data_IF_282931973317
#
_entry.id   IF_282931973317
#
_cell.length_a   1.000
_cell.length_b   1.000
_cell.length_c   1.000
_cell.angle_alpha   90.00
_cell.angle_beta   90.00
_cell.angle_gamma   90.00
#
_symmetry.space_group_name_H-M   'P 1'
#
loop_
_entity.id
_entity.type
_entity.pdbx_description
1 polymer ?
#
# COMPACT_ATOMS: atom_id res chain seq x y z
N UNK A 1 -39.74 32.96 -34.42
CA UNK A 1 -38.80 32.33 -33.17
C UNK A 1 -38.91 30.71 -33.56
N UNK A 2 -37.51 30.14 -33.78
CA UNK A 2 -37.57 28.95 -34.53
C UNK A 2 -37.48 27.99 -32.98
N UNK A 3 -38.49 27.41 -32.65
CA UNK A 3 -38.67 26.82 -31.18
C UNK A 3 -37.54 25.43 -31.07
N UNK A 4 -37.01 25.28 -31.66
CA UNK A 4 -36.12 23.72 -31.47
C UNK A 4 -34.52 24.28 -31.09
N UNK A 5 -34.32 25.63 -30.65
CA UNK A 5 -33.61 26.58 -29.77
C UNK A 5 -33.35 26.53 -28.48
N UNK A 6 -34.87 25.76 -27.82
CA UNK A 6 -35.02 26.19 -26.83
C UNK A 6 -35.38 24.91 -25.73
N UNK A 7 -35.24 24.81 -24.82
CA UNK A 7 -36.04 23.84 -24.33
C UNK A 7 -36.88 24.28 -23.43
N UNK A 8 -37.52 22.89 -23.09
CA UNK A 8 -39.15 22.93 -22.76
C UNK A 8 -39.67 23.80 -20.99
N UNK A 9 -38.32 24.88 -20.78
CA UNK A 9 -37.84 25.48 -19.54
C UNK A 9 -37.75 27.18 -19.90
N UNK A 10 -37.63 26.85 -21.39
CA UNK A 10 -37.75 28.17 -22.44
C UNK A 10 -36.41 29.17 -22.56
N UNK A 11 -35.29 27.91 -22.02
CA UNK A 11 -33.88 28.60 -22.49
C UNK A 11 -33.49 28.23 -23.43
N UNK A 12 -32.46 28.85 -24.05
CA UNK A 12 -31.74 28.73 -25.05
C UNK A 12 -30.41 28.05 -24.90
N UNK A 13 -30.78 27.18 -25.64
CA UNK A 13 -29.45 26.08 -25.88
C UNK A 13 -28.74 25.83 -27.18
N UNK A 14 -28.85 26.75 -28.32
CA UNK A 14 -28.00 26.76 -29.43
C UNK A 14 -27.69 25.78 -30.11
N UNK A 15 -27.82 25.36 -31.42
CA UNK A 15 -27.60 24.66 -32.38
C UNK A 15 -27.09 23.01 -32.09
N UNK A 16 -27.40 21.81 -32.12
CA UNK A 16 -26.83 20.75 -32.14
C UNK A 16 -25.61 20.93 -33.37
N UNK A 17 -24.13 20.56 -32.97
CA UNK A 17 -22.98 20.44 -33.41
C UNK A 17 -23.05 18.89 -33.98
N UNK A 18 -23.25 18.47 -35.23
CA UNK A 18 -22.85 16.97 -35.96
C UNK A 18 -21.06 16.53 -35.69
N UNK A 19 -20.91 15.04 -34.56
CA UNK A 19 -20.30 15.15 -34.13
C UNK A 19 -19.36 14.23 -35.48
N UNK A 20 -18.59 14.30 -35.56
CA UNK A 20 -17.26 13.12 -36.38
C UNK A 20 -16.38 12.96 -35.27
N UNK A 21 -16.34 11.61 -35.40
CA UNK A 21 -15.57 10.54 -34.38
C UNK A 21 -14.00 10.83 -33.87
N UNK A 22 -14.02 11.09 -32.78
CA UNK A 22 -12.57 10.38 -32.64
C UNK A 22 -12.35 8.78 -31.83
N UNK A 23 -11.19 8.26 -33.03
CA UNK A 23 -10.26 6.86 -32.25
C UNK A 23 -9.09 7.54 -32.01
N UNK A 24 -8.89 7.41 -30.92
CA UNK A 24 -7.24 7.57 -30.35
C UNK A 24 -5.86 6.53 -30.79
N UNK A 25 -4.71 7.21 -30.58
CA UNK A 25 -3.35 6.23 -30.48
C UNK A 25 -2.80 5.64 -31.90
N UNK A 26 -1.63 5.67 -31.97
CA UNK A 26 -0.54 5.57 -31.47
C UNK A 26 0.78 5.83 -31.91
N UNK A 27 2.42 5.90 -31.44
CA UNK A 27 3.58 5.30 -32.17
C UNK A 27 3.98 6.60 -32.26
N UNK A 28 4.73 7.19 -30.48
CA UNK A 28 6.55 7.77 -30.65
C UNK A 28 7.06 6.43 -32.00
N UNK A 29 8.16 7.29 -32.95
CA UNK A 29 9.36 6.45 -32.68
C UNK A 29 10.74 7.52 -32.91
N UNK A 30 11.35 8.14 -32.06
CA UNK A 30 12.60 8.92 -32.65
C UNK A 30 13.85 8.35 -33.06
N UNK A 31 14.12 8.75 -34.34
CA UNK A 31 15.64 8.14 -34.93
C UNK A 31 16.46 8.28 -36.39
N UNK A 32 17.07 9.17 -36.49
CA UNK A 32 18.14 9.22 -37.28
C UNK A 32 18.25 9.88 -38.89
N UNK A 33 18.79 10.63 -38.72
CA UNK A 33 19.65 11.16 -39.89
C UNK A 33 19.33 11.67 -40.98
N UNK A 34 19.62 12.47 -41.68
CA UNK A 34 20.29 13.21 -42.66
C UNK A 34 19.82 13.23 -44.29
N UNK A 35 20.37 13.86 -44.84
CA UNK A 35 20.51 14.64 -46.20
C UNK A 35 19.47 14.16 -47.59
N UNK A 36 19.69 16.04 -47.71
CA UNK A 36 19.42 16.51 -48.67
C UNK A 36 18.39 16.11 -50.38
N UNK A 37 17.81 17.52 -50.24
CA UNK A 37 17.63 17.60 -52.25
C UNK A 37 15.52 17.78 -51.86
N UNK A 38 16.26 19.69 -52.22
CA UNK A 38 15.07 19.86 -53.65
C UNK A 38 13.62 19.75 -53.49
N UNK A 39 12.83 20.96 -52.63
CA UNK A 39 11.27 20.93 -53.17
C UNK A 39 11.02 22.00 -53.16
N UNK A 40 11.32 23.07 -53.95
CA UNK A 40 11.04 24.21 -54.25
C UNK A 40 8.66 24.23 -54.30
N UNK A 41 8.76 25.18 -53.20
CA UNK A 41 6.81 25.68 -53.69
C UNK A 41 7.15 27.38 -53.64
N UNK A 42 7.17 28.32 -53.93
CA UNK A 42 6.75 29.34 -54.54
C UNK A 42 6.50 30.18 -53.18
N UNK A 43 6.48 31.20 -52.62
CA UNK A 43 6.33 31.75 -51.54
C UNK A 43 5.94 33.27 -52.38
N UNK A 44 5.02 33.92 -52.95
CA UNK A 44 4.77 35.17 -53.83
C UNK A 44 5.55 36.02 -53.08
N UNK A 45 6.48 36.68 -53.31
CA UNK A 45 6.86 37.87 -52.91
C UNK A 45 6.21 38.90 -53.25
N UNK A 46 5.15 39.42 -51.98
CA UNK A 46 5.04 40.99 -52.07
C UNK A 46 5.68 41.97 -51.67
N UNK A 47 6.53 41.93 -52.83
CA UNK A 47 7.72 43.20 -53.44
C UNK A 47 6.69 44.38 -53.07
N UNK A 48 7.01 44.96 -51.43
CA UNK A 48 6.48 46.10 -51.18
C UNK A 48 7.83 47.12 -52.06
N UNK A 49 6.33 47.92 -53.27
CA UNK A 49 7.26 49.28 -53.93
C UNK A 49 7.42 50.39 -52.75
N UNK A 50 8.56 50.55 -52.75
CA UNK A 50 9.50 51.54 -52.40
C UNK A 50 8.92 52.64 -53.81
N UNK A 51 7.98 53.25 -53.33
CA UNK A 51 7.43 54.43 -54.52
C UNK A 51 8.03 55.43 -53.76
N UNK A 52 9.44 55.94 -54.15
CA UNK A 52 9.88 57.35 -54.04
C UNK A 52 8.85 58.25 -53.99
N UNK A 53 8.44 58.89 -53.02
CA UNK A 53 7.57 60.12 -53.11
C UNK A 53 8.12 61.39 -53.80
N UNK A 54 7.89 61.72 -54.98
CA UNK A 54 8.16 62.68 -55.46
C UNK A 54 7.37 62.74 -57.19
N UNK A 55 6.09 62.94 -57.12
CA UNK A 55 5.24 63.86 -57.61
C UNK A 55 3.45 62.37 -57.63
N UNK A 56 2.64 63.97 -57.01
CA UNK A 56 1.28 63.33 -56.84
C UNK A 56 0.29 64.02 -58.08
N UNK A 57 -0.02 63.29 -59.21
CA UNK A 57 -0.77 64.34 -60.05
C UNK A 57 -2.28 64.95 -59.62
N UNK A 58 -2.11 65.97 -60.15
CA UNK A 58 -3.30 67.04 -58.68
C UNK A 58 -4.48 66.58 -58.69
N UNK A 59 -5.44 65.23 -59.63
CA UNK A 59 -6.50 64.98 -59.44
C UNK A 59 -6.81 63.58 -59.46
N UNK A 60 -6.47 63.12 -58.16
CA UNK A 60 -6.46 61.63 -57.58
C UNK A 60 -7.79 61.91 -56.24
N UNK A 61 -9.23 61.54 -56.76
CA UNK A 61 -10.10 61.29 -55.56
C UNK A 61 -9.62 60.57 -54.39
N UNK A 62 -9.54 61.04 -53.01
CA UNK A 62 -9.68 60.10 -51.77
C UNK A 62 -10.49 60.14 -51.58
N UNK A 63 -11.29 58.86 -50.99
CA UNK A 63 -12.39 58.34 -50.58
C UNK A 63 -12.29 58.44 -49.11
N UNK A 64 -13.48 59.40 -48.50
CA UNK A 64 -13.82 59.60 -47.05
C UNK A 64 -12.64 58.21 -45.99
N UNK A 65 -13.52 57.18 -46.87
CA UNK A 65 -12.73 55.94 -45.92
C UNK A 65 -11.45 56.10 -45.78
N UNK A 66 -10.90 56.20 -46.81
CA UNK A 66 -8.99 55.72 -47.02
C UNK A 66 -8.32 57.31 -46.52
N UNK A 67 -8.97 58.59 -46.36
CA UNK A 67 -8.53 59.69 -45.85
C UNK A 67 -7.41 59.26 -44.63
N UNK A 68 -5.85 59.43 -44.87
CA UNK A 68 -5.09 59.40 -44.19
C UNK A 68 -5.20 60.79 -43.43
N UNK A 69 -4.91 60.70 -42.14
CA UNK A 69 -5.44 62.44 -41.86
C UNK A 69 -3.73 62.84 -40.91
N UNK A 70 -3.05 61.39 -40.72
CA UNK A 70 -1.71 61.62 -39.62
C UNK A 70 -0.55 60.80 -40.52
N UNK A 71 0.55 61.34 -40.57
CA UNK A 71 1.98 60.63 -41.05
C UNK A 71 2.12 59.34 -40.31
N UNK A 72 2.56 58.13 -40.66
CA UNK A 72 2.81 57.25 -39.81
C UNK A 72 3.55 56.96 -38.74
N UNK A 73 3.56 56.10 -37.27
CA UNK A 73 4.42 56.57 -37.13
C UNK A 73 6.06 56.16 -37.32
N UNK A 74 6.25 55.18 -38.48
CA UNK A 74 7.86 55.31 -39.02
C UNK A 74 8.36 56.41 -39.83
N UNK A 75 7.50 57.60 -40.03
CA UNK A 75 7.91 58.43 -41.04
C UNK A 75 8.27 59.68 -39.76
N UNK A 76 7.51 59.68 -38.68
CA UNK A 76 7.53 60.34 -37.96
C UNK A 76 8.91 60.40 -37.03
N UNK A 77 9.39 59.46 -36.50
CA UNK A 77 10.53 58.96 -35.68
C UNK A 77 11.67 58.54 -36.15
N UNK A 78 11.20 57.78 -37.56
CA UNK A 78 12.83 57.82 -38.28
C UNK A 78 12.86 55.84 -38.30
N UNK A 79 13.33 55.29 -38.81
CA UNK A 79 13.84 53.46 -39.07
C UNK A 79 14.70 53.11 -38.06
N UNK A 80 15.50 53.94 -37.21
CA UNK A 80 16.66 53.76 -36.04
C UNK A 80 15.29 53.58 -34.39
N UNK A 81 14.07 53.44 -34.94
CA UNK A 81 13.13 53.64 -33.58
C UNK A 81 12.15 52.82 -33.30
N UNK A 82 11.82 51.66 -33.20
CA UNK A 82 11.00 51.04 -33.10
C UNK A 82 10.02 51.15 -32.40
N UNK A 83 8.41 51.60 -33.50
CA UNK A 83 7.20 51.84 -32.65
C UNK A 83 6.70 50.42 -32.62
N UNK A 84 6.22 50.12 -31.20
CA UNK A 84 5.29 49.06 -31.25
C UNK A 84 3.81 50.17 -30.74
N UNK A 85 3.14 49.18 -31.10
CA UNK A 85 1.44 49.72 -31.09
C UNK A 85 0.74 47.74 -30.03
N UNK A 86 0.32 48.19 -29.29
CA UNK A 86 -0.33 47.39 -28.48
C UNK A 86 -1.64 47.88 -28.02
N UNK A 87 -2.39 47.13 -28.76
CA UNK A 87 -3.73 47.56 -28.64
C UNK A 87 -4.79 46.45 -27.30
N UNK A 88 -3.89 45.74 -27.09
CA UNK A 88 -4.69 44.62 -26.27
C UNK A 88 -3.50 43.78 -24.83
N UNK A 89 -4.01 43.94 -23.94
CA UNK A 89 -2.98 43.06 -22.63
C UNK A 89 -2.48 41.59 -23.41
N UNK A 90 -0.98 41.75 -23.41
CA UNK A 90 -0.11 40.52 -23.38
C UNK A 90 -0.56 39.80 -22.30
N UNK A 91 -1.24 39.88 -21.35
CA UNK A 91 -1.01 38.91 -20.29
C UNK A 91 -3.43 38.67 -19.97
N UNK A 92 -3.72 38.23 -19.06
CA UNK A 92 -5.02 38.01 -18.97
C UNK A 92 -5.37 38.70 -17.67
N UNK A 93 -5.97 39.42 -17.51
CA UNK A 93 -6.16 40.06 -15.81
C UNK A 93 -6.60 38.83 -14.80
N UNK A 94 -6.69 37.14 -15.11
CA UNK A 94 -6.45 36.54 -13.75
C UNK A 94 -4.91 36.24 -13.76
N UNK A 95 -3.80 36.64 -14.78
CA UNK A 95 -2.63 35.88 -14.75
C UNK A 95 -1.91 37.12 -13.26
N UNK A 96 -1.76 37.34 -12.31
CA UNK A 96 -1.17 38.31 -10.89
C UNK A 96 -0.01 38.61 -11.84
N UNK A 97 0.37 39.84 -11.97
CA UNK A 97 0.96 40.56 -12.20
C UNK A 97 2.67 40.16 -11.40
N UNK A 98 2.72 40.20 -9.93
CA UNK A 98 3.32 39.51 -9.20
C UNK A 98 2.91 38.23 -8.63
N UNK A 99 3.34 37.20 -8.59
CA UNK A 99 3.30 35.90 -8.94
C UNK A 99 3.39 35.43 -7.46
N UNK A 100 1.93 35.08 -6.70
CA UNK A 100 2.36 34.90 -5.01
C UNK A 100 3.12 33.30 -4.56
N UNK A 101 3.77 33.65 -3.72
CA UNK A 101 4.62 32.38 -3.26
C UNK A 101 3.77 31.31 -3.40
N UNK A 102 3.45 30.25 -4.26
CA UNK A 102 2.71 29.33 -3.68
C UNK A 102 3.65 27.84 -3.15
N UNK A 103 3.66 27.38 -2.20
CA UNK A 103 4.48 26.25 -1.55
C UNK A 103 3.27 25.29 -2.47
N UNK A 104 3.59 24.73 -3.36
CA UNK A 104 3.01 23.04 -3.80
C UNK A 104 3.05 22.32 -2.64
N UNK A 105 2.05 21.89 -1.79
CA UNK A 105 2.42 20.34 -1.30
C UNK A 105 1.34 19.49 -1.50
N UNK A 106 2.13 18.54 -1.85
CA UNK A 106 1.25 17.40 -2.28
C UNK A 106 1.15 16.17 -1.73
N UNK A 107 2.20 16.02 -0.39
CA UNK A 107 2.32 15.06 0.44
C UNK A 107 2.07 15.83 1.67
N UNK A 108 1.68 15.44 2.97
CA UNK A 108 1.07 15.03 4.10
C UNK A 108 2.72 14.60 4.87
N UNK A 109 4.15 14.99 4.27
CA UNK A 109 5.00 15.02 5.15
C UNK A 109 5.57 15.72 5.95
N UNK A 110 5.84 14.66 7.55
CA UNK A 110 6.30 15.31 8.53
C UNK A 110 7.91 15.95 8.44
N UNK A 111 8.07 17.25 8.62
CA UNK A 111 9.66 17.77 8.78
C UNK A 111 11.03 17.44 10.02
N UNK A 112 9.55 16.96 10.73
CA UNK A 112 10.41 16.73 12.13
C UNK A 112 10.59 15.06 12.07
N UNK A 113 11.43 14.46 12.77
CA UNK A 113 11.66 13.03 12.73
C UNK A 113 10.70 13.48 14.32
N UNK A 114 9.67 11.77 14.44
CA UNK A 114 9.37 11.56 15.22
C UNK A 114 9.91 11.35 16.52
N UNK A 115 9.10 10.95 17.82
CA UNK A 115 10.18 9.76 18.91
C UNK A 115 9.24 8.42 18.67
N UNK A 116 10.66 7.79 18.43
CA UNK A 116 10.46 6.43 18.72
C UNK A 116 10.92 5.50 20.04
N UNK A 117 10.34 4.50 20.15
CA UNK A 117 10.40 3.53 21.28
C UNK A 117 12.60 3.13 21.41
N UNK A 118 12.94 3.30 20.44
CA UNK A 118 13.93 2.52 19.98
C UNK A 118 15.08 4.14 19.50
N UNK A 119 16.12 3.86 19.68
CA UNK A 119 17.35 5.43 19.22
C UNK A 119 17.58 5.04 18.18
N UNK A 120 17.79 6.36 17.16
CA UNK A 120 18.18 6.41 16.00
C UNK A 120 19.24 5.72 15.40
N UNK A 121 19.99 6.08 16.66
CA UNK A 121 21.38 5.56 16.44
C UNK A 121 21.41 4.05 16.32
N UNK A 122 20.68 3.65 17.04
CA UNK A 122 20.91 2.32 17.30
C UNK A 122 19.73 1.81 15.92
N UNK A 123 19.00 2.50 15.01
CA UNK A 123 18.72 2.10 14.03
C UNK A 123 19.66 2.25 12.55
N UNK A 124 20.38 3.26 12.95
CA UNK A 124 21.80 3.19 12.14
C UNK A 124 22.49 1.87 12.13
N UNK A 125 23.19 1.51 13.40
CA UNK A 125 24.07 0.82 13.96
C UNK A 125 23.54 -0.77 13.39
N UNK A 126 22.45 -0.78 13.40
CA UNK A 126 21.67 -2.22 12.75
C UNK A 126 21.59 -2.07 11.08
N UNK A 127 21.62 -1.04 10.79
CA UNK A 127 21.90 -0.73 9.06
C UNK A 127 23.41 -1.56 8.59
N UNK A 128 24.16 -1.20 9.21
CA UNK A 128 25.63 -1.93 9.28
C UNK A 128 25.74 -3.88 9.29
N UNK A 129 24.54 -3.97 9.95
CA UNK A 129 24.32 -5.46 9.97
C UNK A 129 23.75 -5.97 9.25
N UNK A 130 23.88 -6.49 7.62
CA UNK A 130 22.75 -7.60 7.06
C UNK A 130 22.53 -8.93 7.73
N UNK A 131 23.09 -8.96 8.17
CA UNK A 131 22.09 -10.67 8.76
C UNK A 131 21.14 -10.44 9.92
N UNK A 132 20.64 -8.97 10.48
CA UNK A 132 19.61 -8.91 11.02
C UNK A 132 18.52 -7.97 10.91
N UNK A 133 18.95 -7.60 9.74
CA UNK A 133 18.34 -6.48 8.47
C UNK A 133 17.18 -7.53 7.83
N UNK A 134 15.62 -7.33 7.20
CA UNK A 134 14.94 -8.14 6.69
C UNK A 134 13.90 -7.04 6.05
N UNK A 135 14.01 -7.59 4.46
CA UNK A 135 13.34 -6.53 3.19
C UNK A 135 11.95 -7.31 2.97
N UNK A 136 11.15 -6.92 2.69
CA UNK A 136 9.61 -7.29 3.29
C UNK A 136 8.60 -6.48 2.12
N UNK A 137 7.93 -7.60 1.21
CA UNK A 137 7.14 -6.67 0.80
C UNK A 137 5.58 -6.71 1.43
N UNK A 138 4.72 -6.19 1.24
CA UNK A 138 3.46 -6.45 2.11
C UNK A 138 2.64 -6.49 0.69
N UNK A 139 2.09 -7.39 0.29
CA UNK A 139 1.26 -7.60 -0.64
C UNK A 139 0.00 -7.92 -0.69
N UNK A 140 -1.05 -8.05 -1.47
CA UNK A 140 -2.67 -8.74 -1.15
C UNK A 140 -3.39 -7.70 -2.00
N UNK A 141 -4.61 -8.15 -2.01
CA UNK A 141 -5.83 -7.50 -2.62
C UNK A 141 -6.33 -5.92 -2.13
N UNK A 142 -6.60 -5.14 -2.64
CA UNK A 142 -7.37 -4.07 -2.28
C UNK A 142 -8.25 -3.63 -1.01
N UNK A 143 -8.14 -3.26 -0.03
CA UNK A 143 -8.97 -3.16 1.16
C UNK A 143 -8.38 -4.31 1.70
N UNK A 144 -7.70 -5.09 1.39
CA UNK A 144 -7.26 -6.33 3.18
C UNK A 144 -6.24 -5.77 3.90
N UNK A 145 -6.40 -4.74 4.33
CA UNK A 145 -5.85 -4.10 5.53
C UNK A 145 -4.35 -4.36 5.68
N UNK A 146 -3.71 -4.45 4.36
CA UNK A 146 -1.97 -3.80 4.21
C UNK A 146 -1.72 -2.73 5.21
N UNK A 147 -2.03 -1.74 4.52
CA UNK A 147 -1.44 -0.35 5.11
C UNK A 147 -1.92 -0.12 6.93
N UNK A 148 -3.48 -0.84 7.11
CA UNK A 148 -3.55 -0.70 8.55
C UNK A 148 -3.22 -1.71 9.13
N UNK A 149 -2.25 -2.96 8.47
CA UNK A 149 -1.46 -3.84 9.52
C UNK A 149 0.13 -2.92 9.60
N UNK A 150 0.13 -1.79 8.69
CA UNK A 150 1.63 -1.62 9.02
C UNK A 150 1.17 -0.39 10.00
N UNK A 151 0.21 0.48 10.18
CA UNK A 151 -0.54 1.25 11.01
C UNK A 151 -0.33 0.81 12.68
N UNK A 152 -0.29 -0.29 12.68
CA UNK A 152 -0.32 -1.42 14.18
C UNK A 152 1.39 -1.13 14.50
N UNK A 153 1.97 -1.23 13.12
CA UNK A 153 3.82 -1.69 13.92
C UNK A 153 3.94 -0.36 13.89
N UNK A 154 3.25 0.70 13.31
CA UNK A 154 3.78 2.40 13.44
C UNK A 154 3.20 2.54 14.91
N UNK A 155 1.97 2.32 15.57
CA UNK A 155 1.57 2.43 17.10
C UNK A 155 2.14 1.86 17.67
N UNK A 156 2.43 0.82 17.62
CA UNK A 156 3.77 0.20 18.13
C UNK A 156 5.56 0.99 18.32
N UNK A 157 5.88 1.08 17.84
CA UNK A 157 6.98 1.67 17.29
C UNK A 157 7.40 3.29 17.57
N UNK A 158 6.20 4.03 17.54
CA UNK A 158 6.35 5.62 18.06
C UNK A 158 4.83 6.02 18.72
N UNK A 159 5.37 6.34 19.86
CA UNK A 159 4.04 6.26 21.18
C UNK A 159 3.25 7.69 20.74
N UNK A 160 3.88 8.41 20.25
CA UNK A 160 3.39 9.94 19.92
C UNK A 160 1.79 9.58 18.44
N UNK A 161 2.28 8.47 18.12
CA UNK A 161 1.09 8.02 16.88
C UNK A 161 0.22 7.09 17.41
N UNK A 162 -1.15 8.11 17.69
CA UNK A 162 -2.77 7.79 18.08
C UNK A 162 -3.28 7.15 16.59
N UNK A 163 -3.94 5.95 16.33
CA UNK A 163 -4.99 5.75 14.93
C UNK A 163 -5.82 7.02 15.82
N UNK A 164 -7.07 7.73 15.12
CA UNK A 164 -8.49 8.05 14.87
C UNK A 164 -9.48 7.06 15.24
N UNK A 165 -10.41 7.67 16.01
CA UNK A 165 -11.29 6.57 16.92
C UNK A 165 -12.60 6.80 15.46
N UNK A 166 -12.48 7.25 14.60
CA UNK A 166 -13.79 7.67 13.68
C UNK A 166 -12.98 7.33 11.92
N UNK A 167 -11.67 7.64 11.97
CA UNK A 167 -10.98 7.79 10.56
C UNK A 167 -9.79 6.67 10.40
N UNK A 168 -9.90 5.70 9.74
CA UNK A 168 -8.31 5.07 9.83
C UNK A 168 -7.43 5.95 9.33
N UNK A 169 -6.90 6.32 10.03
CA UNK A 169 -5.34 6.89 9.68
C UNK A 169 -4.44 5.93 9.08
N UNK A 170 -4.75 6.53 7.79
CA UNK A 170 -3.37 5.91 7.64
C UNK A 170 -1.77 6.40 7.24
N UNK A 171 -0.57 5.78 7.73
CA UNK A 171 0.52 6.48 7.75
C UNK A 171 1.36 6.19 6.61
N UNK A 172 0.98 5.39 5.64
CA UNK A 172 1.62 5.08 4.49
C UNK A 172 1.40 6.21 3.47
N UNK A 173 -0.06 5.97 3.09
CA UNK A 173 -0.90 6.96 2.45
C UNK A 173 -0.39 8.75 2.87
N UNK A 174 0.83 8.91 1.93
CA UNK A 174 1.08 10.21 2.27
C UNK A 174 0.67 11.06 1.30
N UNK A 175 0.10 10.48 0.25
CA UNK A 175 -0.46 11.45 -0.79
C UNK A 175 -2.04 12.18 -0.45
N UNK A 176 -2.00 13.82 -1.12
CA UNK A 176 -3.48 13.87 -0.31
C UNK A 176 -4.51 13.20 -1.82
N UNK A 177 -4.05 12.87 -2.81
CA UNK A 177 -5.06 11.53 -3.57
C UNK A 177 -5.29 10.46 -2.64
N UNK A 178 -4.03 9.60 -2.20
CA UNK A 178 -4.28 8.45 -1.45
C UNK A 178 -5.31 8.48 -0.58
N UNK A 179 -5.48 9.76 0.39
CA UNK A 179 -6.41 9.79 1.40
C UNK A 179 -7.55 10.06 0.89
N UNK A 180 -8.00 10.97 -0.28
CA UNK A 180 -9.13 11.49 -0.86
C UNK A 180 -9.95 10.07 -1.54
N UNK A 181 -8.97 9.48 -2.13
CA UNK A 181 -9.56 8.08 -2.70
C UNK A 181 -9.62 6.97 -1.95
N UNK A 182 -9.43 6.76 -1.14
CA UNK A 182 -9.27 6.05 -0.11
C UNK A 182 -8.61 4.90 -0.35
N UNK A 183 -7.44 4.41 -1.39
CA UNK A 183 -6.69 3.48 -1.91
C UNK A 183 -5.09 3.91 -2.33
N UNK A 184 -4.37 3.32 -1.61
CA UNK A 184 -2.81 3.72 -1.85
C UNK A 184 -2.48 3.52 -3.80
N UNK A 185 -1.62 4.06 -3.63
CA UNK A 185 -1.34 4.40 -5.64
C UNK A 185 0.03 3.71 -5.21
N UNK A 186 1.10 4.82 -4.53
CA UNK A 186 2.94 4.50 -4.61
C UNK A 186 2.72 3.51 -3.68
N UNK A 187 3.62 2.94 -3.58
CA UNK A 187 4.84 1.73 -3.13
C UNK A 187 5.32 2.19 -2.08
N UNK A 188 5.20 2.69 -0.61
CA UNK A 188 5.61 3.85 0.00
C UNK A 188 6.56 2.65 1.03
N UNK A 189 7.86 2.66 0.74
CA UNK A 189 8.81 1.97 2.15
C UNK A 189 8.77 2.70 3.57
N UNK A 190 9.46 1.43 4.24
CA UNK A 190 9.24 1.88 5.88
C UNK A 190 10.20 1.55 6.42
N UNK A 191 11.05 1.29 7.49
CA UNK A 191 11.79 0.62 7.91
C UNK A 191 11.95 0.75 9.52
N UNK A 192 11.68 0.22 10.02
CA UNK A 192 11.41 -0.20 12.06
C UNK A 192 12.16 -0.98 12.21
N UNK A 193 12.54 -0.34 13.90
CA UNK A 193 12.85 -1.75 14.46
C UNK A 193 12.26 -2.62 15.29
N UNK A 194 12.22 -3.79 15.15
CA UNK A 194 10.78 -4.78 16.11
C UNK A 194 11.86 -6.02 16.64
N UNK A 195 10.96 -6.17 17.88
CA UNK A 195 11.92 -7.22 18.19
C UNK A 195 11.25 -8.81 18.22
N UNK A 196 11.42 -9.86 18.00
CA UNK A 196 10.81 -11.33 17.86
C UNK A 196 10.52 -11.59 19.36
N UNK A 197 9.79 -12.79 19.74
CA UNK A 197 9.60 -13.06 20.35
C UNK A 197 10.59 -13.65 21.54
N UNK A 198 11.44 -13.87 21.43
CA UNK A 198 12.84 -13.86 22.34
C UNK A 198 13.35 -12.33 22.53
N UNK A 199 12.99 -11.65 22.34
CA UNK A 199 13.71 -9.66 23.00
C UNK A 199 14.53 -9.47 21.69
N UNK A 200 15.22 -10.24 20.85
CA UNK A 200 16.01 -9.84 19.51
C UNK A 200 15.07 -8.70 18.94
N UNK A 201 16.62 -7.84 18.92
CA UNK A 201 15.80 -6.76 17.64
C UNK A 201 16.34 -6.74 16.60
N UNK A 202 15.31 -6.51 15.64
CA UNK A 202 15.23 -6.70 13.92
C UNK A 202 15.09 -5.80 13.34
N UNK A 203 15.66 -5.19 12.20
CA UNK A 203 15.60 -4.13 11.33
C UNK A 203 14.92 -4.60 10.34
N UNK A 204 13.36 -4.22 10.16
CA UNK A 204 12.55 -5.00 9.00
C UNK A 204 12.54 -3.27 8.16
N UNK A 205 12.96 -3.48 6.55
CA UNK A 205 12.14 -2.82 5.71
C UNK A 205 11.18 -3.36 4.94
N UNK A 206 10.35 -2.27 5.55
CA UNK A 206 8.68 -3.03 4.93
C UNK A 206 8.71 -2.40 4.03
N UNK A 207 8.12 -2.58 2.63
CA UNK A 207 7.47 -1.84 1.38
C UNK A 207 6.17 -1.90 1.39
N UNK A 208 5.02 -0.93 1.76
CA UNK A 208 3.55 -1.30 1.77
C UNK A 208 3.24 -0.96 0.16
N UNK A 209 2.62 -1.79 -0.94
CA UNK A 209 2.38 -1.51 -1.88
C UNK A 209 1.14 -1.85 -1.76
N UNK A 210 0.33 -0.83 -3.34
CA UNK A 210 -1.02 -0.77 -3.76
C UNK A 210 -1.80 -2.12 -3.83
N UNK A 211 -3.04 -2.10 -3.42
CA UNK A 211 -3.84 -3.36 -3.63
C UNK A 211 -4.57 -3.42 -4.88
N UNK A 212 -4.65 -2.01 -5.44
CA UNK A 212 -5.51 -1.75 -6.40
C UNK A 212 -4.65 -2.38 -8.21
N UNK A 213 -5.49 -3.43 -8.50
CA UNK A 213 -5.00 -4.59 -9.87
C UNK A 213 -4.12 -3.30 -11.08
N UNK A 214 -4.38 -2.09 -11.29
CA UNK A 214 -3.97 -1.44 -12.02
C UNK A 214 -2.74 -0.82 -11.51
N UNK A 215 -2.40 -1.24 -10.48
CA UNK A 215 -0.54 -0.47 -9.67
C UNK A 215 -0.07 -1.90 -9.36
N UNK A 216 -0.28 -2.80 -9.98
CA UNK A 216 0.74 -4.05 -10.48
C UNK A 216 2.24 -3.73 -10.44
N UNK A 217 2.31 -3.01 -11.38
CA UNK A 217 4.13 -2.49 -11.46
C UNK A 217 4.61 -1.95 -10.30
N UNK A 218 4.21 -0.92 -9.33
CA UNK A 218 4.59 -1.06 -7.98
C UNK A 218 4.40 -1.91 -6.86
N UNK A 219 3.50 -2.69 -6.68
CA UNK A 219 4.06 -4.12 -6.67
C UNK A 219 5.48 -4.93 -7.12
N UNK A 220 5.98 -5.02 -8.60
CA UNK A 220 6.67 -5.52 -9.35
C UNK A 220 7.56 -5.09 -8.54
N UNK A 221 7.56 -3.66 -8.80
CA UNK A 221 9.48 -2.92 -7.88
C UNK A 221 9.50 -3.44 -7.21
N UNK A 222 7.96 -3.53 -5.97
CA UNK A 222 8.82 -3.96 -4.70
C UNK A 222 9.07 -5.24 -4.33
N UNK A 223 8.86 -6.22 -5.32
CA UNK A 223 9.30 -7.46 -5.44
C UNK A 223 10.61 -7.44 -5.80
N UNK A 224 11.29 -7.05 -6.43
CA UNK A 224 12.82 -6.48 -6.91
C UNK A 224 13.17 -6.33 -5.55
N UNK A 225 13.14 -5.20 -5.15
CA UNK A 225 13.49 -4.89 -4.15
C UNK A 225 13.54 -5.45 -2.67
N UNK A 226 12.69 -6.50 -2.67
CA UNK A 226 12.34 -7.47 -1.50
C UNK A 226 13.08 -8.37 -1.21
N UNK A 227 13.29 -9.47 0.14
CA UNK A 227 13.84 -10.55 -0.23
C UNK A 227 13.04 -11.75 0.13
N UNK A 228 11.87 -11.30 0.64
CA UNK A 228 10.55 -12.25 0.67
C UNK A 228 9.30 -11.19 0.55
N UNK A 229 7.83 -11.96 0.33
CA UNK A 229 6.57 -11.68 0.66
C UNK A 229 6.01 -11.55 1.27
N UNK A 230 5.06 -10.85 2.29
CA UNK A 230 3.87 -11.05 3.46
C UNK A 230 2.87 -10.90 2.41
N UNK A 231 2.08 -11.99 2.03
CA UNK A 231 0.60 -11.64 1.23
C UNK A 231 -0.19 -11.62 2.51
N UNK A 232 -1.47 -10.55 2.43
CA UNK A 232 -2.75 -10.07 3.49
C UNK A 232 -3.40 -10.55 2.52
N UNK A 233 -4.34 -11.20 3.42
CA UNK A 233 -5.69 -12.11 2.56
C UNK A 233 -6.52 -11.73 3.96
N UNK A 234 -8.14 -10.90 3.07
CA UNK A 234 -9.30 -10.68 4.49
C UNK A 234 -9.67 -12.46 4.67
N UNK A 235 -10.09 -12.64 5.83
CA UNK A 235 -10.62 -14.03 6.63
C UNK A 235 -11.80 -13.93 5.72
N UNK A 236 -12.36 -13.13 5.32
CA UNK A 236 -13.90 -12.79 5.51
C UNK A 236 -13.98 -13.21 3.66
N UNK A 237 -13.30 -12.07 3.09
CA UNK A 237 -13.13 -12.49 1.30
C UNK A 237 -12.50 -13.62 1.03
N UNK A 238 -11.40 -14.02 1.19
CA UNK A 238 -10.84 -15.03 1.39
C UNK A 238 -9.42 -14.74 0.00
N UNK A 239 -9.03 -15.98 -0.53
CA UNK A 239 -8.57 -15.21 -1.87
C UNK A 239 -8.93 -14.75 -3.33
N UNK A 240 -8.69 -13.69 -3.36
CA UNK A 240 -9.19 -12.68 -4.99
C UNK A 240 -8.13 -12.55 -6.10
N UNK A 241 -8.66 -12.19 -6.84
CA UNK A 241 -7.71 -11.81 -7.78
C UNK A 241 -6.26 -11.53 -7.83
N UNK A 242 -6.50 -10.12 -7.17
CA UNK A 242 -4.92 -9.65 -6.89
C UNK A 242 -4.00 -10.47 -6.14
N UNK A 243 -4.49 -11.53 -5.14
CA UNK A 243 -4.18 -12.47 -4.28
C UNK A 243 -3.60 -13.54 -4.98
N UNK A 244 -3.95 -13.71 -5.81
CA UNK A 244 -3.79 -15.02 -7.46
C UNK A 244 -2.55 -14.34 -7.85
N UNK A 245 -2.47 -13.44 -8.88
CA UNK A 245 -1.62 -12.21 -9.39
C UNK A 245 -0.72 -12.15 -8.37
N UNK A 246 -0.58 -12.03 -6.88
CA UNK A 246 0.61 -11.32 -6.23
C UNK A 246 1.43 -12.83 -6.06
N UNK A 247 0.79 -14.10 -5.85
CA UNK A 247 1.62 -15.15 -5.45
C UNK A 247 2.45 -15.45 -6.62
N UNK A 248 1.44 -15.57 -8.01
CA UNK A 248 1.85 -15.67 -9.07
C UNK A 248 3.73 -15.24 -9.38
N UNK A 249 3.36 -13.70 -9.16
CA UNK A 249 4.51 -12.63 -9.44
C UNK A 249 6.07 -13.11 -8.59
N UNK A 250 5.44 -13.51 -7.05
CA UNK A 250 6.27 -13.55 -5.83
C UNK A 250 7.02 -15.34 -6.42
N UNK A 251 6.10 -16.18 -6.79
CA UNK A 251 7.07 -17.32 -7.31
C UNK A 251 7.71 -17.15 -9.16
N UNK A 252 7.46 -16.42 -9.40
CA UNK A 252 8.49 -16.15 -10.54
C UNK A 252 9.64 -15.08 -10.14
N UNK A 253 9.18 -14.78 -9.21
CA UNK A 253 10.74 -13.43 -8.70
C UNK A 253 11.74 -14.68 -7.84
N UNK A 254 11.07 -16.04 -7.25
CA UNK A 254 11.57 -16.89 -6.49
C UNK A 254 11.78 -16.20 -4.95
N UNK A 255 10.65 -15.40 -4.48
CA UNK A 255 10.78 -15.29 -3.43
C UNK A 255 10.28 -16.06 -2.55
N UNK A 256 10.26 -16.02 -0.79
CA UNK A 256 9.86 -16.78 -0.22
C UNK A 256 8.34 -16.54 -0.11
N UNK A 257 7.22 -16.63 0.48
CA UNK A 257 5.99 -16.41 0.56
C UNK A 257 5.24 -16.74 1.89
N UNK A 258 4.92 -15.72 2.73
CA UNK A 258 4.38 -16.15 4.36
C UNK A 258 3.35 -15.20 3.89
N UNK A 259 1.95 -15.70 4.66
CA UNK A 259 0.90 -15.46 4.64
C UNK A 259 0.21 -15.13 5.74
N UNK A 260 -0.37 -13.70 5.99
CA UNK A 260 -1.44 -12.96 7.22
C UNK A 260 -2.91 -13.07 6.68
N UNK A 261 -3.26 -14.24 7.23
CA UNK A 261 -4.48 -13.92 7.26
C UNK A 261 -5.61 -12.88 8.05
N UNK A 262 -5.66 -11.82 7.75
CA UNK A 262 -6.41 -10.02 8.14
C UNK A 262 -7.80 -10.42 8.29
N UNK A 263 -8.11 -9.19 9.36
CA UNK A 263 -9.57 -9.04 9.64
C UNK A 263 -10.39 -10.34 10.12
N UNK A 264 -9.84 -11.04 10.98
CA UNK A 264 -10.27 -12.10 11.19
C UNK A 264 -11.58 -12.19 12.52
N UNK A 265 -11.50 -10.76 13.17
CA UNK A 265 -12.76 -9.75 13.36
C UNK A 265 -13.97 -10.10 12.90
N UNK A 266 -13.90 -9.87 11.08
CA UNK A 266 -15.02 -9.87 10.25
C UNK A 266 -15.81 -10.91 10.50
N UNK A 267 -15.37 -12.40 11.00
CA UNK A 267 -16.05 -13.85 10.64
C UNK A 267 -16.82 -13.95 11.98
N UNK A 268 -16.80 -13.04 13.12
CA UNK A 268 -16.94 -12.33 14.49
C UNK A 268 -18.32 -11.85 14.55
N UNK A 269 -17.54 -10.22 14.44
CA UNK A 269 -18.84 -9.51 14.24
C UNK A 269 -19.63 -9.43 13.17
N UNK A 270 -19.15 -9.38 11.98
CA UNK A 270 -20.22 -9.51 10.75
C UNK A 270 -20.72 -10.91 10.27
N UNK A 271 -20.04 -11.55 9.85
CA UNK A 271 -21.20 -13.23 9.61
C UNK A 271 -21.33 -13.59 10.95
N UNK A 272 -20.87 -13.77 12.10
CA UNK A 272 -21.48 -14.00 13.30
C UNK A 272 -21.16 -15.73 13.09
N UNK A 273 -20.27 -16.22 12.52
CA UNK A 273 -20.35 -17.94 12.05
C UNK A 273 -19.93 -18.53 13.44
N UNK A 274 -20.34 -19.60 14.03
CA UNK A 274 -19.90 -20.55 14.54
C UNK A 274 -18.35 -20.47 14.86
N UNK A 275 -17.81 -20.76 15.92
CA UNK A 275 -16.19 -21.16 15.97
C UNK A 275 -15.93 -21.95 15.05
N UNK A 276 -16.41 -23.55 14.72
CA UNK A 276 -16.54 -24.07 14.03
C UNK A 276 -16.17 -23.95 12.60
N UNK A 277 -17.04 -23.01 12.42
CA UNK A 277 -17.24 -22.53 11.07
C UNK A 277 -16.47 -21.68 10.20
N UNK A 278 -15.97 -21.23 10.96
CA UNK A 278 -14.74 -19.92 11.04
C UNK A 278 -13.47 -20.70 10.99
N UNK A 279 -13.20 -21.96 11.88
CA UNK A 279 -12.22 -22.50 11.30
C UNK A 279 -11.96 -23.65 9.99
N UNK A 280 -12.85 -23.51 9.68
CA UNK A 280 -13.33 -24.06 8.45
C UNK A 280 -13.10 -23.15 7.05
N UNK A 281 -13.19 -21.82 7.56
CA UNK A 281 -13.07 -20.92 6.20
C UNK A 281 -11.88 -20.48 6.09
N UNK A 282 -11.15 -19.98 7.63
CA UNK A 282 -9.73 -19.71 7.69
C UNK A 282 -9.00 -21.30 7.01
N UNK A 283 -9.23 -22.18 7.08
CA UNK A 283 -8.38 -23.55 6.57
C UNK A 283 -8.65 -23.20 4.92
N UNK A 284 -9.95 -23.61 4.87
CA UNK A 284 -10.33 -23.27 2.97
C UNK A 284 -9.48 -22.17 2.41
N UNK A 285 -9.43 -20.77 3.08
CA UNK A 285 -8.50 -19.91 2.03
C UNK A 285 -6.98 -20.57 2.70
N UNK A 286 -6.44 -21.38 3.37
CA UNK A 286 -5.34 -21.56 3.29
C UNK A 286 -4.57 -22.52 2.27
N UNK A 287 -5.98 -23.76 2.08
CA UNK A 287 -6.36 -24.84 0.88
C UNK A 287 -6.36 -24.13 -0.24
N UNK A 288 -6.65 -22.64 -0.32
CA UNK A 288 -6.65 -21.77 -1.97
C UNK A 288 -5.51 -21.53 -2.31
N UNK A 289 -5.04 -21.02 -1.04
CA UNK A 289 -3.51 -20.70 -1.24
C UNK A 289 -2.43 -21.36 -1.81
N UNK A 290 -2.62 -22.63 -0.95
CA UNK A 290 -1.57 -24.01 -1.02
C UNK A 290 -1.46 -24.20 -2.45
N UNK A 291 -3.05 -24.22 -2.73
CA UNK A 291 -3.51 -24.62 -4.66
C UNK A 291 -2.94 -23.88 -5.64
N UNK A 292 -2.99 -22.89 -5.23
CA UNK A 292 -2.08 -21.53 -6.13
C UNK A 292 -0.56 -21.83 -5.94
N UNK A 293 0.09 -21.82 -4.92
CA UNK A 293 1.22 -21.99 -4.71
C UNK A 293 2.43 -23.69 -5.58
N UNK A 294 1.08 -24.34 -5.71
CA UNK A 294 1.61 -25.86 -6.52
C UNK A 294 0.84 -25.74 -7.80
N UNK A 295 0.28 -24.63 -8.00
CA UNK A 295 -0.02 -24.73 -9.68
C UNK A 295 1.22 -23.78 -10.25
N UNK A 296 1.50 -23.07 -9.64
CA UNK A 296 2.60 -21.92 -10.17
C UNK A 296 3.92 -22.54 -10.00
N UNK A 297 4.55 -23.06 -8.86
CA UNK A 297 5.92 -23.68 -8.27
C UNK A 297 6.14 -25.09 -9.49
N UNK A 298 7.19 -24.92 -9.52
CA UNK A 298 7.79 -26.24 -9.81
C UNK A 298 7.05 -27.95 -9.02
N UNK A 299 6.91 -28.46 -9.21
CA UNK A 299 6.45 -29.64 -8.46
C UNK A 299 7.63 -30.28 -7.33
N UNK A 300 9.09 -29.70 -7.18
CA UNK A 300 9.95 -29.75 -6.02
C UNK A 300 10.19 -28.73 -5.62
N UNK A 301 9.62 -27.69 -5.34
CA UNK A 301 10.43 -26.19 -4.73
C UNK A 301 9.17 -25.72 -4.35
N UNK A 302 8.14 -26.39 -4.25
CA UNK A 302 6.43 -25.49 -3.71
C UNK A 302 6.31 -26.09 -1.97
N UNK A 303 6.55 -24.36 -1.48
CA UNK A 303 6.25 -23.89 -0.35
C UNK A 303 5.14 -23.92 -0.11
N UNK A 304 4.90 -25.15 1.24
CA UNK A 304 3.92 -25.52 1.81
C UNK A 304 3.47 -24.30 3.19
N UNK A 305 2.28 -23.45 2.61
CA UNK A 305 1.73 -23.12 3.86
C UNK A 305 0.71 -23.32 4.64
N UNK A 306 1.30 -23.51 5.85
CA UNK A 306 0.92 -24.12 7.37
C UNK A 306 0.69 -23.43 8.43
N UNK A 307 -0.03 -22.63 9.31
CA UNK A 307 0.60 -22.74 10.40
C UNK A 307 1.20 -23.28 11.58
N UNK A 308 1.44 -24.37 11.27
CA UNK A 308 2.18 -24.74 11.86
C UNK A 308 3.44 -25.06 11.57
N UNK A 309 4.27 -24.38 10.53
CA UNK A 309 5.65 -24.11 9.94
C UNK A 309 5.39 -22.54 9.86
N UNK A 310 5.02 -21.98 11.28
CA UNK A 310 5.11 -20.34 11.72
C UNK A 310 5.62 -19.47 10.03
N UNK A 311 4.59 -20.36 9.14
CA UNK A 311 4.56 -19.58 7.57
C UNK A 311 3.06 -18.54 7.72
N UNK A 312 1.83 -18.76 8.99
CA UNK A 312 0.97 -18.07 8.70
C UNK A 312 0.87 -17.33 9.85
N UNK A 313 0.47 -15.97 10.21
CA UNK A 313 0.18 -15.56 11.04
C UNK A 313 -1.34 -14.85 10.49
N UNK A 314 -2.60 -14.88 11.84
CA UNK A 314 -3.68 -14.62 12.37
C UNK A 314 -3.79 -12.73 12.94
N UNK A 315 -4.57 -12.13 12.10
CA UNK A 315 -4.72 -10.71 12.38
C UNK A 315 -5.71 -10.33 12.24
N UNK A 316 -5.85 -8.93 13.21
CA UNK A 316 -6.92 -8.05 12.79
C UNK A 316 -6.47 -7.14 13.28
N UNK A 317 -5.90 -6.43 11.78
CA UNK A 317 -5.16 -5.01 12.07
C UNK A 317 -5.79 -3.57 13.06
N UNK A 318 -7.21 -3.78 12.88
CA UNK A 318 -8.30 -2.52 13.27
C UNK A 318 -8.63 -3.07 14.76
N UNK A 319 -8.06 -3.92 15.30
CA UNK A 319 -8.30 -4.41 16.69
C UNK A 319 -6.74 -4.70 17.59
N UNK A 320 -5.85 -4.28 16.73
CA UNK A 320 -4.39 -4.97 17.63
C UNK A 320 -4.29 -6.36 17.61
N UNK A 321 -4.74 -6.85 16.87
CA UNK A 321 -4.20 -8.54 16.63
C UNK A 321 -3.65 -9.39 15.80
N UNK A 322 -2.47 -9.79 16.72
CA UNK A 322 -1.49 -10.30 15.70
C UNK A 322 -0.91 -11.71 16.34
N UNK A 323 -1.68 -12.70 15.90
CA UNK A 323 -1.05 -14.15 16.64
C UNK A 323 -0.58 -15.18 15.37
N UNK A 324 0.45 -15.83 15.79
CA UNK A 324 1.19 -17.04 15.41
C UNK A 324 0.87 -18.71 16.34
N UNK A 325 0.64 -19.43 15.80
CA UNK A 325 0.09 -20.72 16.60
C UNK A 325 1.18 -20.27 17.79
N UNK A 326 2.58 -20.05 17.71
CA UNK A 326 3.58 -20.03 18.86
C UNK A 326 3.42 -19.15 19.92
N UNK A 327 3.39 -17.77 19.18
CA UNK A 327 3.23 -16.87 20.32
C UNK A 327 2.03 -17.03 20.81
N UNK A 328 1.09 -17.82 19.99
CA UNK A 328 -0.61 -17.56 21.13
C UNK A 328 -0.02 -18.98 22.15
N UNK A 329 0.69 -20.09 21.64
CA UNK A 329 1.00 -21.11 22.88
C UNK A 329 2.16 -20.89 23.80
N UNK A 330 2.47 -19.60 23.74
CA UNK A 330 3.62 -18.94 24.63
C UNK A 330 2.84 -18.22 25.70
N UNK A 331 1.31 -17.37 25.07
CA UNK A 331 0.80 -16.69 26.03
C UNK A 331 0.06 -17.64 27.34
N UNK A 332 -0.12 -18.73 26.43
CA UNK A 332 -0.68 -19.65 27.75
C UNK A 332 0.16 -20.32 28.58
N UNK A 333 1.51 -20.53 28.05
CA UNK A 333 2.95 -20.79 28.68
C UNK A 333 2.53 -19.87 30.02
N UNK A 334 2.83 -18.83 29.46
CA UNK A 334 3.50 -18.02 30.14
C UNK A 334 2.40 -17.65 31.42
N UNK A 335 1.25 -17.97 31.23
CA UNK A 335 0.07 -17.67 31.85
C UNK A 335 -0.45 -18.98 33.29
N UNK A 336 0.18 -19.51 32.46
CA UNK A 336 -0.66 -21.87 33.03
C UNK A 336 1.23 -22.14 33.44
N UNK A 337 2.26 -21.78 32.84
CA UNK A 337 3.52 -22.53 33.56
C UNK A 337 3.21 -23.67 33.80
N UNK A 338 3.18 -24.84 32.99
CA UNK A 338 3.28 -26.56 33.17
C UNK A 338 3.58 -26.82 31.52
N UNK A 339 3.88 -26.13 30.95
CA UNK A 339 4.25 -26.84 29.13
C UNK A 339 4.80 -25.96 28.04
N UNK A 340 5.86 -26.64 27.38
CA UNK A 340 6.14 -26.06 26.67
C UNK A 340 5.66 -25.30 25.11
N UNK A 341 5.57 -24.32 24.74
CA UNK A 341 5.08 -23.17 24.41
C UNK A 341 4.98 -24.13 22.52
N UNK A 342 6.23 -24.74 22.49
CA UNK A 342 6.71 -24.72 21.12
C UNK A 342 5.72 -26.07 20.48
N UNK A 343 5.84 -27.20 22.18
CA UNK A 343 4.93 -28.48 21.38
C UNK A 343 3.72 -28.53 21.40
N UNK A 344 3.00 -27.20 22.03
CA UNK A 344 1.54 -27.14 22.30
C UNK A 344 0.97 -26.21 20.69
N UNK A 345 1.59 -25.45 20.51
CA UNK A 345 1.82 -24.80 19.03
C UNK A 345 1.46 -26.03 17.75
N UNK A 346 2.48 -26.73 17.82
CA UNK A 346 2.36 -28.06 16.93
C UNK A 346 1.27 -28.56 17.05
N UNK A 347 0.61 -29.01 18.33
CA UNK A 347 -0.62 -29.39 18.01
C UNK A 347 -2.07 -28.69 18.27
N UNK A 348 -1.78 -27.23 18.22
CA UNK A 348 -3.06 -26.35 18.16
C UNK A 348 -3.94 -26.57 16.70
N UNK A 349 -3.34 -27.03 15.69
CA UNK A 349 -3.97 -27.06 14.46
C UNK A 349 -3.91 -28.30 13.17
N UNK A 350 -4.95 -28.27 12.62
CA UNK A 350 -5.25 -29.25 12.01
C UNK A 350 -6.30 -30.22 12.81
N UNK A 351 -6.80 -31.47 12.17
CA UNK A 351 -7.62 -32.55 12.54
C UNK A 351 -6.89 -32.69 14.32
N UNK A 352 -6.85 -32.28 14.71
CA UNK A 352 -6.38 -32.52 16.61
C UNK A 352 -7.46 -32.28 17.41
N UNK A 353 -7.91 -32.74 18.21
CA UNK A 353 -8.62 -32.57 19.35
C UNK A 353 -7.82 -32.55 20.90
N UNK A 354 -8.62 -31.62 21.61
CA UNK A 354 -8.22 -32.13 23.21
C UNK A 354 -9.37 -32.99 24.14
N UNK A 355 -8.59 -34.13 24.06
CA UNK A 355 -9.32 -34.95 25.58
C UNK A 355 -9.91 -34.20 26.84
N UNK A 356 -10.80 -34.06 27.23
CA UNK A 356 -10.02 -33.28 28.62
C UNK A 356 -9.71 -34.48 29.73
N UNK A 357 -10.58 -35.49 29.82
CA UNK A 357 -9.95 -36.72 30.50
C UNK A 357 -8.87 -37.51 30.98
N UNK A 358 -8.46 -37.81 29.48
CA UNK A 358 -7.15 -37.79 29.21
C UNK A 358 -5.82 -36.94 29.20
N UNK A 359 -6.50 -35.63 29.14
CA UNK A 359 -5.81 -34.30 29.06
C UNK A 359 -4.53 -34.53 27.91
N UNK A 360 -4.92 -35.25 26.98
CA UNK A 360 -4.27 -35.66 25.92
C UNK A 360 -4.41 -34.62 24.73
N UNK A 361 -3.83 -34.83 23.31
CA UNK A 361 -4.17 -34.58 22.24
C UNK A 361 -4.86 -36.04 21.29
N UNK A 362 -5.99 -35.91 20.58
CA UNK A 362 -5.68 -36.81 19.52
C UNK A 362 -6.43 -36.44 18.85
N UNK A 363 -5.86 -37.39 17.48
CA UNK A 363 -6.27 -36.99 16.09
C UNK A 363 -7.80 -37.51 16.00
N UNK A 364 -8.32 -38.51 16.73
CA UNK A 364 -9.51 -38.33 16.62
C UNK A 364 -10.88 -38.29 17.43
N UNK A 365 -11.95 -37.40 16.64
CA UNK A 365 -12.96 -37.12 18.11
C UNK A 365 -13.18 -37.75 19.66
N UNK A 366 -12.82 -37.38 20.22
CA UNK A 366 -12.97 -38.34 21.84
C UNK A 366 -14.66 -38.40 21.87
N UNK A 367 -15.34 -37.50 21.61
CA UNK A 367 -16.62 -37.35 22.01
C UNK A 367 -17.20 -37.38 20.46
N UNK A 368 -18.86 -37.63 20.49
CA UNK A 368 -19.55 -36.69 19.34
C UNK A 368 -20.16 -35.28 19.55
N UNK A 369 -19.33 -34.10 18.72
CA UNK A 369 -19.01 -33.07 18.99
C UNK A 369 -18.05 -32.04 19.36
N UNK A 370 -16.74 -33.29 19.28
CA UNK A 370 -16.09 -32.09 20.05
C UNK A 370 -15.14 -31.63 19.16
N UNK A 371 -15.45 -30.12 19.76
CA UNK A 371 -14.40 -29.42 19.37
C UNK A 371 -12.92 -29.39 19.01
N UNK A 372 -12.27 -29.20 17.69
CA UNK A 372 -10.62 -28.69 17.13
C UNK A 372 -9.80 -28.37 18.32
N UNK A 373 -8.89 -28.15 18.33
CA UNK A 373 -7.51 -27.71 19.68
C UNK A 373 -8.06 -26.30 18.97
N UNK A 374 -7.77 -26.05 17.56
CA UNK A 374 -7.80 -24.74 17.03
C UNK A 374 -8.99 -23.74 18.01
N UNK A 375 -9.88 -24.46 17.25
CA UNK A 375 -11.43 -23.64 17.67
C UNK A 375 -11.52 -23.58 19.32
N UNK A 376 -10.86 -25.05 20.40
CA UNK A 376 -11.25 -24.84 21.59
C UNK A 376 -10.34 -23.81 22.50
N UNK A 377 -8.71 -23.74 22.18
CA UNK A 377 -8.38 -23.33 22.84
C UNK A 377 -7.60 -21.56 22.22
N UNK A 378 -7.80 -21.17 20.65
CA UNK A 378 -8.02 -20.23 20.19
C UNK A 378 -9.15 -19.61 19.81
N UNK A 379 -9.85 -19.79 19.10
CA UNK A 379 -11.14 -18.89 18.23
C UNK A 379 -12.53 -19.16 19.23
N UNK A 380 -12.76 -20.04 20.39
CA UNK A 380 -13.75 -19.89 21.60
C UNK A 380 -12.99 -18.86 22.74
N UNK A 381 -12.14 -18.48 23.02
CA UNK A 381 -11.58 -17.59 23.97
C UNK A 381 -11.40 -16.19 22.96
N UNK A 382 -11.37 -16.11 22.08
CA UNK A 382 -11.43 -14.99 21.00
C UNK A 382 -12.80 -14.41 21.01
N UNK A 383 -13.64 -15.37 20.57
CA UNK A 383 -15.51 -15.03 20.83
C UNK A 383 -15.86 -14.60 21.76
N UNK A 384 -15.33 -14.88 23.15
CA UNK A 384 -15.67 -14.64 24.45
C UNK A 384 -15.49 -13.42 24.28
N UNK A 385 -13.74 -12.81 24.00
CA UNK A 385 -13.42 -11.27 24.05
C UNK A 385 -14.10 -10.66 23.51
N UNK A 386 -14.92 -11.00 21.49
CA UNK A 386 -15.50 -10.09 21.42
C UNK A 386 -17.13 -10.30 21.63
N UNK A 387 -17.58 -11.40 22.09
CA UNK A 387 -19.03 -11.69 22.72
C UNK A 387 -19.40 -10.64 24.46
N UNK A 388 -18.26 -11.00 24.87
CA UNK A 388 -18.55 -9.87 26.53
C UNK A 388 -18.03 -8.25 25.81
N UNK A 389 -17.37 -7.74 24.86
CA UNK A 389 -17.18 -6.31 25.35
C UNK A 389 -18.17 -6.24 24.40
N UNK A 390 -18.88 -6.63 23.49
CA UNK A 390 -20.31 -5.62 22.68
C UNK A 390 -21.60 -6.12 23.81
N UNK A 391 -21.67 -6.86 24.27
CA UNK A 391 -22.87 -7.70 24.88
C UNK A 391 -22.77 -6.74 26.13
N UNK A 392 -21.86 -7.44 26.99
CA UNK A 392 -22.16 -7.25 28.89
C UNK A 392 -20.82 -6.25 29.32
N UNK A 393 -21.04 -5.25 28.48
CA UNK A 393 -19.86 -4.41 29.34
C UNK A 393 -19.92 -3.91 30.52
N UNK A 394 -20.95 -3.92 31.12
CA UNK A 394 -21.06 -3.00 32.37
C UNK A 394 -21.01 -4.28 33.64
N UNK A 395 -21.66 -5.76 33.44
CA UNK A 395 -21.57 -6.53 34.06
C UNK A 395 -20.55 -7.66 34.40
N UNK A 396 -19.96 -8.12 33.25
CA UNK A 396 -19.24 -9.55 33.24
C UNK A 396 -17.82 -9.09 32.77
N UNK A 397 -17.59 -7.82 32.18
CA UNK A 397 -16.08 -7.34 31.76
C UNK A 397 -15.27 -7.61 33.20
N UNK A 398 -15.69 -7.01 33.80
CA UNK A 398 -14.59 -6.79 35.05
C UNK A 398 -14.06 -8.40 35.47
N UNK A 399 -14.98 -8.99 35.96
CA UNK A 399 -14.78 -10.38 36.31
C UNK A 399 -13.73 -11.37 35.19
N UNK A 400 -14.23 -11.07 33.78
CA UNK A 400 -13.67 -11.41 32.88
C UNK A 400 -11.44 -10.78 32.97
N UNK A 401 -12.01 -9.23 32.90
CA UNK A 401 -10.70 -8.76 32.92
C UNK A 401 -9.61 -9.18 34.13
N UNK A 402 -10.42 -9.82 34.98
CA UNK A 402 -9.46 -10.42 36.60
C UNK A 402 -9.27 -11.51 35.69
N UNK A 403 -9.66 -12.49 35.26
CA UNK A 403 -9.20 -13.78 34.38
C UNK A 403 -7.84 -13.45 33.42
N UNK A 404 -8.43 -12.87 32.42
CA UNK A 404 -7.40 -12.20 31.62
C UNK A 404 -6.23 -11.41 32.46
N UNK A 405 -6.05 -11.17 33.43
CA UNK A 405 -5.16 -10.21 34.14
C UNK A 405 -4.66 -9.00 33.85
N UNK A 406 -5.98 -8.65 33.18
CA UNK A 406 -5.97 -7.07 32.45
C UNK A 406 -6.23 -5.98 33.54
N UNK A 407 -5.86 -5.29 33.67
CA UNK A 407 -6.71 -3.94 34.18
C UNK A 407 -6.51 -2.65 33.52
N UNK A 408 -7.95 -2.28 33.71
CA UNK A 408 -8.89 -1.25 33.41
C UNK A 408 -9.08 0.18 33.99
N UNK A 409 -8.57 1.03 33.28
CA UNK A 409 -9.14 2.21 34.24
C UNK A 409 -10.56 2.59 34.05
N UNK A 410 -10.97 3.43 34.78
CA UNK A 410 -12.69 3.58 34.74
C UNK A 410 -12.70 5.06 33.54
N UNK A 411 -11.63 5.37 33.03
CA UNK A 411 -11.62 6.07 31.79
C UNK A 411 -11.74 5.10 30.84
N UNK A 412 -11.32 4.44 30.34
CA UNK A 412 -10.86 3.44 29.01
C UNK A 412 -12.12 2.10 29.33
N UNK A 413 -12.61 2.45 30.12
CA UNK A 413 -14.02 1.67 30.14
C UNK A 413 -15.39 2.57 29.68
N UNK A 414 -15.32 4.06 29.71
CA UNK A 414 -16.80 4.41 29.41
C UNK A 414 -16.27 4.62 27.81
N UNK A 415 -15.15 4.00 27.19
CA UNK A 415 -15.02 4.14 25.73
C UNK A 415 -16.07 3.52 24.85
N UNK A 416 -15.77 3.40 23.92
CA UNK A 416 -16.65 2.93 22.61
C UNK A 416 -16.58 1.96 22.64
N UNK A 417 -17.65 0.85 21.96
CA UNK A 417 -16.65 -0.74 22.22
C UNK A 417 -15.71 -0.81 21.04
N UNK A 418 -15.36 -0.07 20.26
CA UNK A 418 -14.75 -0.31 18.83
C UNK A 418 -13.04 0.22 19.51
N UNK A 419 -13.23 0.89 20.07
CA UNK A 419 -11.51 1.41 21.31
C UNK A 419 -11.50 0.57 22.18
N UNK A 420 -12.31 0.44 22.90
CA UNK A 420 -12.07 -0.44 23.70
C UNK A 420 -11.99 -2.05 23.49
N UNK A 421 -12.34 -2.29 22.74
CA UNK A 421 -12.09 -4.16 22.08
C UNK A 421 -10.23 -3.96 21.53
N UNK A 422 -10.29 -2.36 20.57
CA UNK A 422 -8.77 -2.51 20.38
C UNK A 422 -8.09 -2.24 21.72
N UNK A 423 -8.05 -1.92 22.60
CA UNK A 423 -7.44 -1.30 23.85
C UNK A 423 -7.36 -2.97 24.55
N UNK A 424 -8.18 -3.80 24.42
CA UNK A 424 -7.87 -5.14 25.30
C UNK A 424 -7.17 -5.64 24.82
N UNK A 425 -7.16 -6.29 23.58
CA UNK A 425 -6.75 -6.58 22.35
C UNK A 425 -5.13 -6.63 22.19
N UNK A 426 -5.32 -5.32 22.56
CA UNK A 426 -3.52 -4.54 22.72
C UNK A 426 -2.85 -5.07 24.29
N UNK A 427 -3.83 -5.43 25.27
CA UNK A 427 -3.11 -5.20 26.15
C UNK A 427 -2.80 -6.82 26.70
N UNK A 428 -4.14 -7.77 25.68
CA UNK A 428 -3.64 -9.25 25.94
C UNK A 428 -2.54 -9.83 25.18
N UNK A 429 -2.99 -9.64 23.96
CA UNK A 429 -1.74 -10.20 22.71
C UNK A 429 -0.15 -9.19 22.63
N UNK A 430 -0.66 -7.99 23.15
CA UNK A 430 0.93 -7.52 23.62
C UNK A 430 1.00 -6.57 21.87
N UNK A 431 2.45 -6.63 21.73
CA UNK A 431 3.55 -6.23 20.68
C UNK A 431 3.32 -7.13 19.50
N UNK A 432 3.47 -7.08 18.34
CA UNK A 432 3.58 -7.78 16.82
C UNK A 432 4.15 -8.84 16.71
N UNK A 433 4.98 -9.10 18.21
CA UNK A 433 6.40 -9.98 17.90
C UNK A 433 6.21 -11.77 17.21
N UNK A 434 4.85 -11.74 17.13
CA UNK A 434 4.20 -12.84 15.92
C UNK A 434 5.07 -12.74 14.57
N UNK A 435 4.71 -11.67 14.40
CA UNK A 435 5.05 -11.33 13.04
C UNK A 435 6.53 -10.88 12.54
N UNK A 436 7.01 -10.84 13.43
CA UNK A 436 8.56 -10.53 13.35
C UNK A 436 9.28 -12.01 13.34
N UNK A 437 8.70 -13.04 13.99
CA UNK A 437 9.04 -14.65 14.42
C UNK A 437 8.33 -14.98 12.67
N UNK A 438 7.49 -14.62 11.87
CA UNK A 438 6.90 -15.11 10.54
C UNK A 438 8.52 -14.78 9.73
N UNK A 439 8.59 -13.93 9.79
CA UNK A 439 9.57 -12.74 8.85
C UNK A 439 10.80 -13.42 9.46
N UNK A 440 11.34 -13.24 10.17
CA UNK A 440 12.71 -14.14 10.44
C UNK A 440 13.02 -15.51 10.21
N UNK A 441 11.93 -16.56 10.64
CA UNK A 441 12.27 -17.46 10.36
C UNK A 441 11.55 -18.16 8.84
N UNK A 442 10.93 -17.29 8.49
CA UNK A 442 10.99 -17.99 7.04
C UNK A 442 11.28 -17.18 5.76
N UNK A 443 11.80 -15.61 5.94
CA UNK A 443 12.57 -14.92 5.31
C UNK A 443 14.21 -14.77 5.49
N UNK A 444 14.79 -14.97 4.84
CA UNK A 444 16.02 -15.11 4.56
C UNK A 444 17.02 -13.41 4.88
N UNK A 445 17.97 -13.61 5.28
CA UNK A 445 18.96 -11.86 5.55
C UNK A 445 19.03 -11.87 4.05
N UNK A 446 19.44 -10.21 3.57
CA UNK A 446 19.57 -9.59 2.76
C UNK A 446 20.80 -10.83 2.20
N UNK A 447 21.69 -10.50 2.94
CA UNK A 447 23.46 -11.87 2.73
C UNK A 447 22.94 -12.80 2.59
N UNK A 448 21.99 -13.44 3.51
CA UNK A 448 21.97 -14.76 2.73
C UNK A 448 21.07 -15.22 1.37
N UNK A 449 20.23 -13.88 0.89
CA UNK A 449 19.49 -13.93 -0.22
C UNK A 449 20.22 -13.86 -1.43
N UNK A 450 21.69 -12.74 -1.08
CA UNK A 450 22.26 -12.47 -2.16
C UNK A 450 22.58 -13.24 -3.47
N UNK A 451 23.02 -14.45 -3.15
CA UNK A 451 22.84 -14.97 -3.93
C UNK A 451 21.75 -15.57 -4.80
N UNK A 452 20.43 -16.19 -4.44
CA UNK A 452 19.59 -15.96 -5.75
C UNK A 452 19.49 -15.24 -6.16
N UNK A 453 19.35 -13.77 -5.38
CA UNK A 453 18.69 -12.48 -6.11
C UNK A 453 19.44 -12.24 -7.37
N UNK A 454 20.64 -11.73 -6.90
CA UNK A 454 21.98 -11.75 -7.91
C UNK A 454 21.65 -12.78 -8.67
N UNK A 455 21.26 -13.97 -8.96
CA UNK A 455 21.17 -15.18 -9.78
C UNK A 455 20.35 -14.92 -11.27
N UNK A 456 18.80 -14.39 -10.12
CA UNK A 456 18.28 -13.70 -10.74
C UNK A 456 17.71 -12.61 -11.24
N UNK A 457 18.29 -11.25 -10.79
CA UNK A 457 17.89 -10.28 -11.01
C UNK A 457 19.41 -9.67 -12.19
N UNK A 458 20.19 -9.80 -12.07
CA UNK A 458 21.68 -9.44 -12.81
C UNK A 458 21.94 -9.81 -13.90
N UNK A 459 22.03 -9.34 -15.01
CA UNK A 459 22.59 -9.50 -15.82
C UNK A 459 23.46 -9.19 -16.31
N UNK A 460 24.62 -9.58 -16.09
CA UNK A 460 26.04 -9.36 -16.33
C UNK A 460 26.52 -10.81 -16.32
N UNK A 461 27.67 -11.35 -16.39
CA UNK A 461 28.33 -12.53 -16.14
C UNK A 461 28.86 -12.61 -14.59
N UNK A 462 28.04 -14.06 -14.52
CA UNK A 462 28.13 -14.06 -12.96
C UNK A 462 29.45 -14.69 -12.18
N UNK A 463 30.50 -14.80 -13.24
CA UNK A 463 32.10 -15.24 -12.99
C UNK A 463 33.05 -13.66 -12.66
N UNK A 464 31.95 -12.58 -13.10
CA UNK A 464 32.56 -10.96 -13.16
C UNK A 464 32.64 -10.72 -11.45
N UNK A 465 34.23 -9.96 -11.07
CA UNK A 465 33.85 -9.28 -9.89
C UNK A 465 32.93 -8.78 -9.11
N UNK A 466 31.83 -8.22 -10.08
CA UNK A 466 30.62 -7.35 -9.57
C UNK A 466 30.04 -8.80 -8.81
N UNK A 467 29.75 -9.37 -9.82
CA UNK A 467 28.85 -10.39 -9.18
C UNK A 467 29.15 -11.34 -7.92
N UNK A 468 30.37 -11.37 -7.75
CA UNK A 468 30.89 -12.06 -6.60
C UNK A 468 30.91 -11.03 -5.70
N UNK A 469 31.26 -9.66 -5.55
CA UNK A 469 31.02 -9.04 -4.96
C UNK A 469 29.57 -8.58 -4.44
N UNK A 470 28.62 -8.67 -5.02
CA UNK A 470 26.94 -8.41 -4.78
C UNK A 470 26.49 -9.69 -4.22
N UNK A 471 27.39 -10.79 -4.13
CA UNK A 471 27.13 -12.22 -3.59
C UNK A 471 27.40 -12.23 -2.21
N UNK A 472 28.20 -11.32 -2.07
CA UNK A 472 29.12 -11.26 -0.56
C UNK A 472 27.94 -10.23 0.01
N UNK A 473 27.43 -9.20 -0.61
CA UNK A 473 26.63 -8.39 0.22
C UNK A 473 27.40 -7.48 1.53
N UNK A 474 28.56 -6.94 1.37
CA UNK A 474 29.43 -6.83 2.41
C UNK A 474 29.08 -5.19 2.17
N UNK A 475 28.92 -4.52 3.44
CA UNK A 475 29.18 -3.07 3.35
C UNK A 475 30.41 -2.39 2.54
N UNK A 476 31.27 -3.60 3.15
CA UNK A 476 32.86 -2.76 2.63
C UNK A 476 34.11 -3.08 1.92
#
# INVERSE_FOLDING_TARGET
MDTDLYDEFGNYVGPELDSDDEEEEDTLASGIQKLDGDGKEEEEDDEAMNEDADQIPSNQIVLHEDKKYYATAVEIYGEDVETIVQEEDAQPLTEPIIKPVKQRKFQALEHALPETTYSKEYLADLMDCPHVMRNIAIVGHLHHGKTTFIDCLMEQTHPEFVRGEDSDTRYTDTLFIEQQRGCSIKATPITIVMQDSRQKSFLLNIIDTPGHVNFSDEVTAAYRLSDGAVVVVDAHEGVMLQTERAIRHAVQERLPVTVCINKIDRLILELKLPPTDAYYKLRFVLDQINSLLQTFSDENEAVKISPLLNNVVFSSSRYNICFSLRSFAELYSNNYGTFSGEEFARRLWGDQYFDKKTRKFVKKPPHQGASRSFVEFVLEPLYKIFSQVVGDVDTCLPSMMAELNIKLTKEEQRMNVRPLIALICRRFFGDFNSFVDLVTQNIKSPSDNANTKVEHTYLGPMDSKLAQALMKCDAY
#
